data_IF_377881010248
#
_entry.id   IF_377881010248
#
_cell.length_a   1.000
_cell.length_b   1.000
_cell.length_c   1.000
_cell.angle_alpha   90.00
_cell.angle_beta   90.00
_cell.angle_gamma   90.00
#
_symmetry.space_group_name_H-M   'P 1'
#
loop_
_entity.id
_entity.type
_entity.pdbx_description
1 polymer ?
#
# COMPACT_ATOMS: atom_id res chain seq x y z
N UNK A 1 -38.69 -26.70 -0.59
CA UNK A 1 -37.23 -27.14 -0.58
C UNK A 1 -36.23 -26.41 0.58
N UNK A 2 -35.42 -27.00 0.91
CA UNK A 2 -34.67 -26.72 2.07
C UNK A 2 -33.43 -26.29 1.87
N UNK A 3 -32.94 -25.30 2.61
CA UNK A 3 -31.49 -24.62 2.17
C UNK A 3 -30.45 -26.19 2.84
N UNK A 4 -29.13 -26.05 2.31
CA UNK A 4 -28.17 -26.85 2.49
C UNK A 4 -27.79 -26.61 4.33
N UNK A 5 -27.75 -27.91 4.85
CA UNK A 5 -26.86 -27.65 6.24
C UNK A 5 -25.45 -26.37 6.42
N UNK A 6 -25.43 -25.55 6.97
CA UNK A 6 -24.02 -24.62 7.31
C UNK A 6 -23.81 -24.97 7.91
N UNK A 7 -22.52 -24.82 8.24
CA UNK A 7 -21.85 -24.64 9.58
C UNK A 7 -21.33 -23.48 9.37
N UNK A 8 -20.77 -22.58 10.74
CA UNK A 8 -20.69 -21.98 11.25
C UNK A 8 -18.85 -21.78 11.39
N UNK A 9 -18.26 -21.10 10.77
CA UNK A 9 -16.52 -20.83 10.79
C UNK A 9 -16.51 -19.19 11.31
N UNK A 10 -15.68 -19.79 12.63
CA UNK A 10 -15.73 -18.17 13.11
C UNK A 10 -14.12 -18.29 12.90
N UNK A 11 -13.79 -17.30 11.85
CA UNK A 11 -12.38 -16.21 11.21
C UNK A 11 -12.15 -15.61 12.50
N UNK A 12 -10.97 -15.72 12.89
CA UNK A 12 -10.24 -15.13 13.50
C UNK A 12 -9.00 -14.76 13.01
N UNK A 13 -9.23 -13.19 12.48
CA UNK A 13 -7.75 -12.41 11.33
C UNK A 13 -6.69 -11.97 12.61
N UNK A 14 -5.93 -12.44 12.43
CA UNK A 14 -4.87 -11.68 13.15
C UNK A 14 -4.86 -10.07 12.40
N UNK A 15 -5.17 -8.89 13.10
CA UNK A 15 -5.07 -7.65 12.67
C UNK A 15 -3.30 -7.08 12.88
N UNK A 16 -2.63 -6.65 11.90
CA UNK A 16 -1.34 -6.24 12.45
C UNK A 16 -1.91 -4.86 12.92
N UNK A 17 -0.96 -4.47 13.93
CA UNK A 17 -1.03 -3.02 14.52
C UNK A 17 -0.91 -2.13 13.60
N UNK A 18 -1.86 -0.95 13.45
CA UNK A 18 -2.06 0.31 13.12
C UNK A 18 -0.65 0.72 12.62
N UNK A 19 0.08 1.03 11.36
CA UNK A 19 0.97 2.07 11.18
C UNK A 19 0.72 3.25 10.38
N UNK A 20 1.53 3.95 10.74
CA UNK A 20 1.87 5.30 10.55
C UNK A 20 2.24 5.41 8.99
N UNK A 21 1.50 4.98 8.16
CA UNK A 21 1.55 5.06 6.69
C UNK A 21 2.67 5.90 6.12
N UNK A 22 2.73 7.05 6.66
CA UNK A 22 3.59 8.12 5.98
C UNK A 22 5.24 7.90 6.38
N UNK A 23 5.07 7.99 7.66
CA UNK A 23 6.51 7.64 8.43
C UNK A 23 6.87 6.21 7.31
N UNK A 24 6.56 5.37 7.38
CA UNK A 24 6.90 3.92 6.74
C UNK A 24 7.09 4.34 5.35
N UNK A 25 6.82 4.70 4.47
CA UNK A 25 7.21 5.57 3.27
C UNK A 25 8.18 6.20 3.49
N UNK A 26 8.35 7.54 4.19
CA UNK A 26 9.45 7.87 4.05
C UNK A 26 10.47 7.03 4.83
N UNK A 27 10.51 5.96 5.44
CA UNK A 27 11.14 4.74 5.62
C UNK A 27 11.91 4.13 4.55
N UNK A 28 10.90 3.68 3.85
CA UNK A 28 11.67 2.80 2.81
C UNK A 28 12.01 3.50 1.39
N UNK A 29 11.64 4.52 1.37
CA UNK A 29 12.23 5.72 0.33
C UNK A 29 13.85 6.32 0.58
N UNK A 30 13.78 6.81 1.63
CA UNK A 30 15.48 6.28 2.40
C UNK A 30 16.20 5.43 1.50
N UNK A 31 15.52 4.68 2.27
CA UNK A 31 16.51 2.69 1.84
C UNK A 31 16.55 2.33 0.28
N UNK A 32 15.27 3.26 -0.39
CA UNK A 32 15.85 2.77 -2.33
C UNK A 32 16.12 4.09 -2.86
N UNK A 33 16.17 5.51 -2.28
CA UNK A 33 16.47 6.90 -3.22
C UNK A 33 17.68 6.37 -3.60
N UNK A 34 18.47 6.09 -3.15
CA UNK A 34 20.20 6.25 -3.49
C UNK A 34 20.27 5.62 -4.64
N UNK A 35 19.51 4.06 -5.20
CA UNK A 35 19.20 2.68 -5.88
C UNK A 35 18.71 3.35 -7.22
N UNK A 36 17.68 4.32 -7.42
CA UNK A 36 16.94 4.63 -7.97
C UNK A 36 17.58 5.35 -9.49
N UNK A 37 17.72 4.90 -10.46
CA UNK A 37 18.28 5.53 -11.30
C UNK A 37 16.91 6.14 -12.63
N UNK A 38 16.80 7.43 -11.88
CA UNK A 38 15.42 7.87 -12.42
C UNK A 38 16.23 9.63 -12.78
N UNK A 39 15.88 9.62 -14.22
CA UNK A 39 16.93 11.02 -14.79
C UNK A 39 15.33 11.99 -14.47
N UNK A 40 16.26 13.76 -14.24
CA UNK A 40 15.71 14.47 -14.07
C UNK A 40 14.48 14.87 -15.11
N UNK A 41 13.30 15.28 -15.18
CA UNK A 41 12.43 15.32 -16.25
C UNK A 41 12.04 14.05 -16.77
N UNK A 42 12.28 12.96 -16.36
CA UNK A 42 11.96 11.64 -16.83
C UNK A 42 10.19 11.64 -16.94
N UNK A 43 9.39 10.60 -17.84
CA UNK A 43 8.10 10.83 -17.49
C UNK A 43 7.67 9.46 -16.96
N UNK A 44 7.60 9.33 -15.45
CA UNK A 44 7.69 8.43 -14.42
C UNK A 44 5.74 7.36 -14.39
N UNK A 45 5.40 6.48 -14.72
CA UNK A 45 4.10 6.10 -14.41
C UNK A 45 4.14 5.48 -12.90
N UNK A 46 3.23 5.72 -12.32
CA UNK A 46 2.68 5.28 -10.92
C UNK A 46 1.35 4.35 -10.49
N UNK A 47 1.99 2.69 -11.07
CA UNK A 47 1.20 1.77 -10.75
C UNK A 47 0.47 1.73 -9.17
N UNK A 48 -0.57 1.41 -9.04
CA UNK A 48 -1.24 0.49 -7.77
C UNK A 48 -2.04 0.05 -8.07
N UNK A 49 -1.42 -1.40 -7.05
CA UNK A 49 -2.79 -2.94 -6.81
C UNK A 49 -3.59 -2.87 -5.98
N UNK A 50 -4.90 -2.39 -6.92
CA UNK A 50 -6.29 -2.93 -4.97
C UNK A 50 -6.54 -3.68 -4.94
N UNK A 51 -6.10 -4.35 -3.29
CA UNK A 51 -6.78 -4.69 -2.60
C UNK A 51 -7.08 -4.22 -1.42
N UNK A 52 -8.05 -3.38 -1.66
CA UNK A 52 -8.75 -2.71 -0.27
C UNK A 52 -7.66 -1.86 0.64
N UNK A 53 -7.20 -1.45 -0.27
CA UNK A 53 -6.14 -0.55 0.71
C UNK A 53 -6.75 0.82 0.79
N UNK A 54 -7.42 1.15 1.85
CA UNK A 54 -8.12 2.29 2.47
C UNK A 54 -7.20 3.57 2.30
N UNK A 55 -6.23 3.63 2.47
CA UNK A 55 -4.91 4.53 2.30
C UNK A 55 -4.62 5.36 1.25
N UNK A 56 -4.99 4.75 0.00
CA UNK A 56 -4.36 4.90 -1.57
C UNK A 56 -4.19 6.52 -1.54
N UNK A 57 -5.27 7.03 -1.78
CA UNK A 57 -4.68 8.72 -1.91
C UNK A 57 -3.30 9.16 -1.25
N UNK A 58 -3.37 8.61 -0.05
CA UNK A 58 -2.20 9.62 0.84
C UNK A 58 -1.07 8.42 0.52
N UNK A 59 -1.02 7.60 0.01
CA UNK A 59 0.22 6.71 -0.16
C UNK A 59 0.96 6.99 -1.70
N UNK A 60 -0.10 7.18 -2.37
CA UNK A 60 0.31 7.91 -3.87
C UNK A 60 0.92 9.08 -3.65
N UNK A 61 0.01 9.71 -2.98
CA UNK A 61 0.59 11.27 -2.87
C UNK A 61 2.55 11.49 -2.04
N UNK A 62 2.40 10.81 -1.19
CA UNK A 62 3.69 10.50 -0.41
C UNK A 62 4.69 9.99 -1.47
N UNK A 63 5.13 8.70 -1.87
CA UNK A 63 5.24 8.60 -3.02
C UNK A 63 5.79 9.37 -4.35
N UNK A 64 4.81 10.04 -4.80
CA UNK A 64 4.59 11.25 -5.93
C UNK A 64 5.58 12.18 -5.63
N UNK A 65 5.51 12.86 -3.90
CA UNK A 65 6.18 13.76 -3.83
C UNK A 65 7.67 13.72 -3.39
N UNK A 66 7.98 12.10 -3.68
CA UNK A 66 9.57 11.79 -3.16
C UNK A 66 10.20 12.20 -4.74
N UNK A 67 9.80 12.16 -5.63
CA UNK A 67 10.21 12.24 -7.06
C UNK A 67 10.45 12.95 -7.90
N UNK A 68 9.88 14.42 -7.13
CA UNK A 68 10.52 15.60 -7.01
C UNK A 68 11.92 16.24 -6.61
#
# INVERSE_FOLDING_TARGET
MGLPKMRLVRQSAHIPPAVDVLTEIEREWRRIKDQLTISTGASVALCVGSRGIANLQPVVGAVAAGLR
#
